data_IF_048472306383
#
_entry.id   IF_048472306383
#
_cell.length_a   1.000
_cell.length_b   1.000
_cell.length_c   1.000
_cell.angle_alpha   90.00
_cell.angle_beta   90.00
_cell.angle_gamma   90.00
#
_symmetry.space_group_name_H-M   'P 1'
#
loop_
_entity.id
_entity.type
_entity.pdbx_description
1 polymer ?
#
# COMPACT_ATOMS: atom_id res chain seq x y z
N UNK A 1 6.92 68.63 -25.63
CA UNK A 1 5.90 67.91 -24.62
C UNK A 1 5.88 66.76 -24.46
N UNK A 2 6.51 66.04 -22.96
CA UNK A 2 6.47 65.17 -22.49
C UNK A 2 4.95 64.73 -22.05
N UNK A 3 4.92 63.32 -22.09
CA UNK A 3 3.99 62.62 -21.57
C UNK A 3 4.99 61.78 -20.35
N UNK A 4 4.29 61.42 -18.99
CA UNK A 4 4.37 60.81 -17.96
C UNK A 4 4.01 59.50 -18.26
N UNK A 5 4.78 58.49 -18.03
CA UNK A 5 3.76 57.28 -17.18
C UNK A 5 4.94 56.89 -16.08
N UNK A 6 4.11 57.18 -14.56
CA UNK A 6 4.48 56.82 -13.87
C UNK A 6 3.28 55.40 -13.16
N UNK A 7 4.17 53.94 -13.56
CA UNK A 7 3.64 52.67 -12.55
C UNK A 7 4.19 52.23 -11.73
N UNK A 8 3.88 52.24 -10.44
CA UNK A 8 4.59 51.94 -9.48
C UNK A 8 4.25 50.31 -9.64
N UNK A 9 4.49 49.19 -9.53
CA UNK A 9 3.93 48.34 -8.81
C UNK A 9 5.01 47.22 -7.94
N UNK A 10 5.04 47.39 -7.07
CA UNK A 10 5.65 46.95 -5.75
C UNK A 10 4.70 45.95 -5.38
N UNK A 11 5.20 45.11 -5.19
CA UNK A 11 4.55 43.66 -3.99
C UNK A 11 3.96 42.69 -4.95
N UNK A 12 4.85 41.09 -4.55
CA UNK A 12 4.47 40.32 -4.51
C UNK A 12 5.65 39.40 -3.90
N UNK A 13 6.30 39.71 -2.57
CA UNK A 13 6.58 38.39 -1.89
C UNK A 13 6.24 37.88 -0.84
N UNK A 14 5.85 36.40 -1.47
CA UNK A 14 5.13 35.31 -1.19
C UNK A 14 5.98 33.88 -1.49
N UNK A 15 7.57 33.92 -1.31
CA UNK A 15 7.17 32.47 -1.78
C UNK A 15 6.58 31.32 -0.34
N UNK A 16 6.22 30.52 -0.88
CA UNK A 16 5.27 29.47 0.00
C UNK A 16 6.47 28.70 0.35
N UNK A 17 6.70 29.16 1.47
CA UNK A 17 7.66 27.78 2.35
C UNK A 17 6.28 26.95 2.36
N UNK A 18 6.92 25.84 1.57
CA UNK A 18 6.73 24.55 1.59
C UNK A 18 7.05 23.76 2.56
N UNK A 19 6.50 23.77 3.75
CA UNK A 19 6.66 23.21 5.29
C UNK A 19 6.86 21.68 5.16
N UNK A 20 8.00 21.32 4.95
CA UNK A 20 8.50 19.87 4.97
C UNK A 20 7.59 19.07 5.51
N UNK A 21 6.64 18.21 5.68
CA UNK A 21 5.52 17.55 6.85
C UNK A 21 6.88 16.30 6.83
N UNK A 22 7.51 16.55 7.88
CA UNK A 22 8.44 15.23 8.60
C UNK A 22 7.54 13.80 8.42
N UNK A 23 7.86 12.91 8.10
CA UNK A 23 7.04 11.66 8.29
C UNK A 23 7.21 11.10 9.90
N UNK A 24 5.37 11.16 9.40
CA UNK A 24 5.14 10.63 11.13
C UNK A 24 5.32 9.19 11.38
N UNK A 25 6.13 8.93 11.40
CA UNK A 25 6.69 7.54 11.77
C UNK A 25 6.44 7.14 13.54
N UNK A 26 5.52 8.03 14.12
CA UNK A 26 5.02 7.60 15.89
C UNK A 26 4.15 6.47 15.49
N UNK A 27 4.54 5.89 16.57
CA UNK A 27 3.15 4.83 16.88
C UNK A 27 3.83 3.29 17.45
N UNK A 28 2.64 2.41 17.91
CA UNK A 28 3.37 0.70 17.71
C UNK A 28 2.98 0.41 16.23
N UNK A 29 3.73 -0.43 16.40
CA UNK A 29 3.67 -1.71 14.93
C UNK A 29 4.17 -2.74 15.34
N UNK A 30 3.87 -3.90 14.06
CA UNK A 30 3.91 -5.02 14.40
C UNK A 30 4.41 -5.67 12.98
N UNK A 31 5.88 -6.61 13.44
CA UNK A 31 6.56 -6.80 11.74
C UNK A 31 5.97 -8.32 11.33
N UNK A 32 5.96 -7.85 9.79
CA UNK A 32 5.56 -8.92 9.25
C UNK A 32 6.92 -9.34 7.97
N UNK A 33 5.96 -10.57 7.60
CA UNK A 33 7.43 -11.64 6.85
C UNK A 33 8.91 -12.14 7.47
N UNK A 34 9.67 -11.39 7.27
CA UNK A 34 11.52 -11.10 7.36
C UNK A 34 11.06 -10.38 9.18
N UNK A 35 10.17 -9.97 9.56
CA UNK A 35 9.76 -9.31 10.89
C UNK A 35 9.05 -9.87 11.54
N UNK A 36 8.56 -11.34 11.21
CA UNK A 36 7.21 -11.43 11.96
C UNK A 36 7.63 -12.11 13.04
N UNK A 37 6.37 -11.57 14.23
CA UNK A 37 6.82 -11.92 15.71
C UNK A 37 7.76 -10.64 16.19
N UNK A 38 7.80 -9.42 15.67
CA UNK A 38 8.74 -8.56 16.39
C UNK A 38 7.68 -6.98 16.34
N UNK A 39 8.13 -7.01 17.26
CA UNK A 39 6.94 -5.47 17.89
C UNK A 39 8.37 -4.05 17.64
N UNK A 40 7.74 -3.03 16.75
CA UNK A 40 8.38 -1.61 16.54
C UNK A 40 7.76 -0.53 17.18
N UNK A 41 8.28 -0.04 18.36
CA UNK A 41 7.43 1.45 18.99
C UNK A 41 8.50 2.37 18.78
N UNK A 42 7.82 3.69 18.21
CA UNK A 42 8.28 4.73 17.61
C UNK A 42 7.60 5.92 18.61
N UNK A 43 8.53 6.70 19.30
CA UNK A 43 7.93 7.65 20.05
C UNK A 43 8.64 9.11 19.77
N UNK A 44 8.40 10.34 19.48
CA UNK A 44 9.00 11.47 19.19
C UNK A 44 8.95 12.54 20.28
N UNK A 45 9.74 13.42 20.59
CA UNK A 45 9.95 14.04 21.19
C UNK A 45 10.74 15.57 20.90
N UNK A 46 10.48 16.96 20.49
CA UNK A 46 11.03 18.05 20.19
C UNK A 46 12.54 17.77 19.32
N UNK A 47 11.78 17.02 17.98
CA UNK A 47 12.74 17.14 16.51
C UNK A 47 13.85 15.60 17.02
N UNK A 48 13.70 14.70 17.91
CA UNK A 48 14.17 13.08 17.81
C UNK A 48 13.02 12.07 17.70
N UNK A 49 13.90 11.38 17.31
CA UNK A 49 12.83 9.88 17.52
C UNK A 49 13.42 9.48 18.48
N UNK A 50 12.62 8.55 19.42
CA UNK A 50 12.98 7.20 20.23
C UNK A 50 12.44 6.16 19.84
N UNK A 51 13.00 5.04 19.78
CA UNK A 51 12.69 3.78 19.31
C UNK A 51 13.44 2.32 20.30
N UNK A 52 12.29 1.63 20.17
CA UNK A 52 12.15 0.23 20.54
C UNK A 52 12.31 -0.88 19.34
N UNK A 53 12.30 -1.84 19.06
CA UNK A 53 12.45 -3.18 18.58
C UNK A 53 12.68 -4.12 19.23
N UNK A 54 11.76 -5.08 19.39
CA UNK A 54 11.58 -6.23 20.05
C UNK A 54 11.48 -7.48 19.33
N UNK A 55 12.24 -8.38 19.92
CA UNK A 55 12.21 -9.87 18.95
C UNK A 55 11.17 -10.15 19.00
N UNK A 56 10.76 -11.85 19.20
CA UNK A 56 9.95 -12.77 19.61
C UNK A 56 11.37 -13.30 21.03
N UNK A 57 10.37 -13.23 21.81
CA UNK A 57 11.55 -13.77 23.23
C UNK A 57 12.37 -12.53 23.98
N UNK A 58 11.72 -11.11 23.79
CA UNK A 58 12.18 -9.94 24.37
C UNK A 58 13.42 -9.36 24.39
N UNK A 59 14.30 -10.14 23.63
CA UNK A 59 15.74 -9.70 23.03
C UNK A 59 15.58 -8.16 22.20
N UNK A 60 16.17 -6.82 22.00
CA UNK A 60 15.53 -6.07 21.36
C UNK A 60 16.45 -4.84 21.40
N UNK A 61 16.60 -4.00 20.67
CA UNK A 61 17.43 -2.69 20.38
C UNK A 61 16.88 -1.44 20.77
N UNK A 62 16.90 -0.78 22.05
CA UNK A 62 16.50 0.69 22.04
C UNK A 62 17.38 1.46 21.21
N UNK A 63 16.82 3.13 20.66
CA UNK A 63 17.91 3.51 19.41
C UNK A 63 17.39 4.47 19.88
N UNK A 64 17.94 6.16 19.56
CA UNK A 64 17.84 7.79 19.19
C UNK A 64 17.87 7.64 17.93
N UNK A 65 17.15 8.02 17.30
CA UNK A 65 17.36 8.13 15.65
C UNK A 65 17.00 9.90 15.43
N UNK A 66 17.81 10.69 14.19
CA UNK A 66 17.69 11.81 13.88
C UNK A 66 16.51 11.60 13.10
N UNK A 67 15.58 12.41 12.87
CA UNK A 67 14.30 12.58 11.83
C UNK A 67 15.07 13.06 10.33
N UNK A 68 14.90 12.59 9.12
CA UNK A 68 15.35 12.75 8.08
C UNK A 68 13.59 13.15 7.02
N UNK A 69 14.41 13.80 6.08
CA UNK A 69 12.77 14.54 5.26
C UNK A 69 12.24 13.41 4.79
N UNK A 70 12.24 12.10 4.42
CA UNK A 70 11.35 10.85 4.50
C UNK A 70 11.35 9.73 5.12
N UNK A 71 12.17 10.56 6.36
CA UNK A 71 11.89 8.80 7.30
C UNK A 71 13.03 9.10 8.46
N UNK A 72 13.65 8.33 9.26
CA UNK A 72 14.52 8.38 10.47
C UNK A 72 15.79 7.79 10.11
N UNK A 73 16.92 8.04 10.69
CA UNK A 73 18.23 6.98 11.05
C UNK A 73 18.41 6.90 12.12
N UNK A 74 19.37 5.86 12.69
CA UNK A 74 19.90 5.43 13.90
C UNK A 74 20.83 4.68 14.00
N UNK A 75 21.87 4.90 15.10
CA UNK A 75 22.34 3.40 15.29
C UNK A 75 22.51 3.23 16.32
N UNK A 76 22.19 2.08 16.50
CA UNK A 76 21.93 0.84 17.70
C UNK A 76 22.52 -0.29 17.70
N UNK A 77 23.13 -0.63 18.97
CA UNK A 77 23.06 -2.44 18.78
C UNK A 77 21.98 -3.31 18.80
N UNK A 78 22.50 -4.32 17.69
CA UNK A 78 21.65 -5.02 16.82
C UNK A 78 22.32 -6.26 17.01
N UNK A 79 21.49 -7.72 17.57
CA UNK A 79 22.31 -8.77 17.63
C UNK A 79 24.34 -8.98 18.39
N UNK A 80 24.38 -7.91 18.97
CA UNK A 80 25.67 -7.62 19.71
C UNK A 80 26.19 -6.95 19.18
N UNK A 81 26.22 -6.29 17.62
CA UNK A 81 27.28 -5.60 16.54
C UNK A 81 26.77 -4.72 16.69
N UNK A 82 26.95 -3.21 17.06
CA UNK A 82 26.49 -1.81 15.98
C UNK A 82 26.18 -2.03 14.70
N UNK A 83 24.87 -1.01 14.24
CA UNK A 83 24.31 -1.70 13.19
C UNK A 83 23.40 0.17 13.10
N UNK A 84 23.57 0.58 11.62
CA UNK A 84 22.66 1.56 11.12
C UNK A 84 21.05 0.94 10.95
N UNK A 85 20.14 1.63 11.71
CA UNK A 85 18.42 1.45 11.27
C UNK A 85 18.42 2.68 10.30
N UNK A 86 17.87 2.36 9.28
CA UNK A 86 16.77 3.10 8.42
C UNK A 86 15.29 3.33 8.40
N UNK A 87 15.10 3.97 8.81
CA UNK A 87 13.36 4.39 8.87
C UNK A 87 12.62 4.80 7.74
N UNK A 88 12.03 4.16 6.76
CA UNK A 88 10.98 4.54 5.95
C UNK A 88 9.54 4.25 5.77
N UNK A 89 8.94 5.63 6.13
CA UNK A 89 7.36 5.40 5.92
C UNK A 89 6.69 4.76 4.84
N UNK A 90 5.51 3.70 5.30
CA UNK A 90 4.88 3.13 4.25
C UNK A 90 3.43 3.66 5.12
N UNK A 91 2.80 3.75 3.79
CA UNK A 91 1.18 4.13 4.07
C UNK A 91 0.35 3.44 5.46
N UNK A 92 1.11 2.43 5.49
CA UNK A 92 0.49 1.41 6.85
C UNK A 92 1.17 1.03 8.10
N UNK A 93 2.70 1.62 7.87
CA UNK A 93 3.39 1.37 8.69
C UNK A 93 5.01 1.88 8.56
N UNK A 94 5.72 0.89 8.44
CA UNK A 94 7.40 1.73 8.81
C UNK A 94 8.25 0.58 7.78
N UNK A 95 9.35 0.56 6.85
CA UNK A 95 10.25 -0.01 6.56
C UNK A 95 11.25 0.11 7.38
N UNK A 96 11.95 -1.01 7.85
CA UNK A 96 13.21 -0.83 8.53
C UNK A 96 14.27 -1.54 8.05
N UNK A 97 15.33 -0.99 7.33
CA UNK A 97 16.57 -1.56 7.13
C UNK A 97 17.81 -1.42 7.95
N UNK A 98 17.89 -3.17 8.09
CA UNK A 98 19.22 -2.90 9.44
C UNK A 98 20.78 -2.99 8.47
N UNK A 99 21.78 -2.50 8.74
CA UNK A 99 22.75 -2.39 8.20
C UNK A 99 23.99 -2.62 9.25
N UNK A 100 24.38 -3.96 9.76
CA UNK A 100 25.26 -4.10 10.45
C UNK A 100 26.99 -3.21 10.35
N UNK A 101 27.25 -3.03 11.38
CA UNK A 101 28.93 -2.05 10.62
C UNK A 101 29.99 -3.23 11.38
N UNK A 102 31.13 -2.99 10.48
CA UNK A 102 32.03 -3.77 10.39
C UNK A 102 33.08 -3.13 11.57
N UNK A 103 34.78 -3.29 11.30
CA UNK A 103 35.65 -2.34 12.00
C UNK A 103 35.37 -1.00 11.09
N UNK A 104 35.72 -0.01 11.62
CA UNK A 104 36.05 1.63 11.73
C UNK A 104 34.12 1.88 11.20
N UNK A 105 33.25 1.58 11.51
CA UNK A 105 31.88 2.34 11.78
C UNK A 105 31.65 1.89 10.09
N UNK A 106 32.17 0.94 9.16
CA UNK A 106 31.88 0.79 7.51
C UNK A 106 30.62 0.12 7.49
N UNK A 107 29.78 0.15 6.63
CA UNK A 107 28.30 -1.13 7.06
C UNK A 107 28.92 -1.99 6.12
N UNK A 108 28.41 -3.18 6.49
CA UNK A 108 28.41 -4.45 5.15
C UNK A 108 27.25 -5.02 4.88
N UNK A 109 27.12 -4.32 3.37
CA UNK A 109 25.66 -4.64 2.94
C UNK A 109 25.85 -6.01 2.78
N UNK A 110 26.06 -7.10 2.19
CA UNK A 110 26.18 -7.89 2.02
C UNK A 110 25.26 -8.71 3.43
N UNK A 111 25.41 -8.37 4.49
CA UNK A 111 24.36 -8.50 5.87
C UNK A 111 23.40 -7.73 6.05
N UNK A 112 22.56 -6.71 5.10
CA UNK A 112 21.87 -5.98 5.24
C UNK A 112 20.14 -6.71 5.46
N UNK A 113 19.54 -6.23 6.20
CA UNK A 113 17.98 -6.64 6.65
C UNK A 113 16.58 -5.28 6.34
N UNK A 114 15.90 -5.78 5.47
CA UNK A 114 14.94 -5.16 5.40
C UNK A 114 13.64 -6.23 6.29
N UNK A 115 13.18 -5.55 6.95
CA UNK A 115 11.92 -5.65 7.89
C UNK A 115 11.08 -4.95 7.77
N UNK A 116 9.89 -4.87 7.46
CA UNK A 116 8.67 -4.22 7.18
C UNK A 116 7.45 -4.47 8.55
N UNK A 117 7.13 -3.51 9.24
CA UNK A 117 6.31 -3.02 10.25
C UNK A 117 5.11 -2.69 9.90
N UNK A 118 3.88 -3.56 10.31
CA UNK A 118 2.56 -2.33 9.69
C UNK A 118 2.10 -1.90 11.41
N UNK A 119 0.97 -0.66 10.93
CA UNK A 119 0.76 -0.30 12.46
C UNK A 119 -0.20 -1.47 13.02
N UNK A 120 0.23 -1.09 14.40
CA UNK A 120 -0.83 -1.69 15.22
C UNK A 120 -2.77 -1.88 15.02
N UNK A 121 -3.71 -2.44 14.83
CA UNK A 121 -4.83 -2.85 14.56
C UNK A 121 -5.02 -2.64 13.53
N UNK A 122 -4.26 -2.58 12.64
CA UNK A 122 -4.54 -2.96 10.52
C UNK A 122 -4.84 -4.31 10.53
N UNK A 123 -5.93 -4.62 10.01
CA UNK A 123 -6.25 -5.91 9.73
C UNK A 123 -5.61 -6.25 8.29
N UNK A 124 -4.68 -7.65 8.52
CA UNK A 124 -4.26 -8.42 7.79
C UNK A 124 -5.16 -8.83 6.64
N UNK A 125 -4.92 -9.14 5.47
CA UNK A 125 -5.98 -9.91 4.72
C UNK A 125 -5.45 -11.95 5.63
N UNK A 126 -6.26 -12.35 4.95
CA UNK A 126 -5.82 -13.68 5.48
C UNK A 126 -4.80 -14.27 4.32
N UNK A 127 -4.06 -14.75 4.59
CA UNK A 127 -2.98 -16.01 3.66
C UNK A 127 -4.10 -16.71 2.81
N UNK A 128 -3.31 -16.49 1.37
CA UNK A 128 -4.52 -17.28 0.35
C UNK A 128 -4.37 -18.49 0.43
N UNK A 129 -5.42 -19.33 -0.06
CA UNK A 129 -5.27 -20.72 -0.24
C UNK A 129 -4.31 -21.45 -1.29
N UNK A 130 -4.15 -20.28 -2.22
CA UNK A 130 -3.01 -20.54 -3.23
C UNK A 130 -2.13 -19.34 -4.17
N UNK A 131 -0.99 -19.15 -3.04
CA UNK A 131 -0.24 -18.22 -3.47
C UNK A 131 0.45 -18.57 -4.52
N UNK A 132 0.24 -17.42 -5.57
CA UNK A 132 1.78 -17.52 -6.56
C UNK A 132 2.28 -16.14 -6.55
N UNK A 133 3.52 -16.44 -6.50
CA UNK A 133 4.92 -15.36 -6.53
C UNK A 133 4.43 -14.10 -7.22
N UNK A 134 4.46 -13.24 -7.16
CA UNK A 134 4.84 -12.02 -7.92
C UNK A 134 5.37 -11.89 -9.36
N UNK A 135 4.57 -11.73 -10.67
CA UNK A 135 5.21 -11.39 -11.68
C UNK A 135 6.70 -10.85 -11.59
N UNK A 136 7.74 -10.99 -12.44
CA UNK A 136 9.08 -10.33 -12.19
C UNK A 136 8.63 -9.37 -13.28
N UNK A 137 8.21 -8.68 -14.12
CA UNK A 137 8.20 -7.75 -15.35
C UNK A 137 6.65 -8.24 -16.41
N UNK A 138 6.45 -7.07 -17.24
CA UNK A 138 5.46 -7.00 -17.72
C UNK A 138 5.43 -8.52 -19.25
N UNK A 139 4.64 -8.48 -19.64
CA UNK A 139 4.25 -9.82 -20.67
C UNK A 139 3.93 -11.06 -19.86
N UNK A 140 2.91 -11.59 -20.82
CA UNK A 140 2.68 -13.07 -20.99
C UNK A 140 1.27 -13.25 -19.86
N UNK A 141 0.65 -14.07 -19.54
CA UNK A 141 -0.66 -14.32 -19.33
C UNK A 141 -0.77 -15.10 -17.42
N UNK A 142 -1.28 -14.49 -17.01
CA UNK A 142 -1.75 -15.20 -15.37
C UNK A 142 -3.30 -15.72 -15.86
N UNK A 143 -3.07 -16.50 -14.45
CA UNK A 143 -5.03 -17.19 -13.89
C UNK A 143 -5.52 -15.88 -13.18
N UNK A 144 -6.58 -15.56 -13.56
CA UNK A 144 -7.37 -14.33 -13.12
C UNK A 144 -7.82 -14.73 -11.82
N UNK A 145 -8.10 -16.08 -11.16
CA UNK A 145 -8.55 -16.57 -9.77
C UNK A 145 -6.70 -16.47 -8.74
N UNK A 146 -5.84 -16.76 -9.38
CA UNK A 146 -4.35 -16.78 -8.88
C UNK A 146 -4.36 -15.18 -8.67
N UNK A 147 -4.42 -14.69 -9.84
CA UNK A 147 -4.36 -13.00 -9.59
C UNK A 147 -5.36 -12.71 -8.39
N UNK A 148 -6.13 -12.25 -8.12
CA UNK A 148 -7.39 -12.31 -7.26
C UNK A 148 -6.78 -12.46 -5.87
N UNK A 149 -6.41 -13.77 -5.85
CA UNK A 149 -5.82 -14.46 -4.41
C UNK A 149 -4.86 -13.80 -3.90
N UNK A 150 -4.06 -13.81 -4.70
CA UNK A 150 -2.69 -13.63 -4.07
C UNK A 150 -2.18 -11.71 -4.34
N UNK A 151 -2.56 -10.70 -5.24
CA UNK A 151 -1.90 -9.34 -5.45
C UNK A 151 -1.87 -8.35 -4.22
N UNK A 152 -2.95 -9.17 -2.54
CA UNK A 152 -2.91 -8.41 -2.05
C UNK A 152 -1.80 -8.29 -1.12
N UNK A 153 -0.94 -9.33 -1.36
CA UNK A 153 0.67 -9.51 -0.89
C UNK A 153 1.96 -9.34 -2.07
N UNK A 154 1.14 -8.86 -3.02
CA UNK A 154 2.51 -8.45 -4.07
C UNK A 154 3.03 -6.93 -4.49
N UNK A 155 3.90 -6.03 -4.19
CA UNK A 155 4.34 -5.00 -4.45
C UNK A 155 3.93 -4.33 -5.81
N UNK A 156 3.74 -3.07 -5.04
CA UNK A 156 2.41 -1.96 -6.33
C UNK A 156 3.12 -2.28 -8.06
N UNK A 157 3.61 -2.04 -8.05
CA UNK A 157 5.06 -2.59 -8.97
C UNK A 157 4.27 -3.79 -10.19
N UNK A 158 4.77 -4.83 -9.24
CA UNK A 158 4.03 -6.13 -9.63
C UNK A 158 2.21 -6.23 -10.30
N UNK A 159 1.71 -6.08 -8.93
CA UNK A 159 0.15 -6.01 -9.13
C UNK A 159 -0.14 -5.18 -10.31
N UNK A 160 0.65 -3.99 -10.63
CA UNK A 160 0.42 -3.41 -11.84
C UNK A 160 0.80 -4.39 -13.08
N UNK A 161 2.14 -5.24 -12.99
CA UNK A 161 2.02 -6.40 -13.98
C UNK A 161 0.98 -7.41 -14.09
N UNK A 162 0.68 -7.68 -13.16
CA UNK A 162 -0.19 -8.83 -12.47
C UNK A 162 -0.81 -8.88 -13.26
N UNK A 163 -2.18 -7.43 -13.21
CA UNK A 163 -3.18 -6.80 -12.85
C UNK A 163 -3.62 -6.44 -15.05
N UNK A 164 -2.22 -5.83 -15.85
CA UNK A 164 -1.81 -6.49 -16.79
C UNK A 164 -1.63 -7.84 -18.06
N UNK A 165 -1.63 -8.88 -17.05
CA UNK A 165 -1.42 -9.98 -17.49
C UNK A 165 -2.65 -11.13 -17.82
N UNK A 166 -3.33 -10.29 -16.84
CA UNK A 166 -4.64 -11.04 -16.42
C UNK A 166 -5.47 -10.46 -17.87
N UNK A 167 -6.31 -11.70 -18.46
CA UNK A 167 -6.86 -11.63 -19.91
C UNK A 167 -8.00 -10.65 -19.63
N UNK A 168 -8.22 -9.38 -20.88
CA UNK A 168 -9.40 -9.01 -21.11
C UNK A 168 -10.56 -9.38 -20.62
N UNK A 169 -11.77 -10.29 -20.92
CA UNK A 169 -12.79 -10.53 -20.20
C UNK A 169 -12.55 -10.60 -18.73
N UNK A 170 -11.73 -10.80 -18.19
CA UNK A 170 -11.51 -10.84 -16.44
C UNK A 170 -11.26 -9.73 -15.79
N UNK A 171 -10.30 -8.36 -16.48
CA UNK A 171 -10.45 -7.44 -16.49
C UNK A 171 -11.58 -6.64 -16.45
N UNK A 172 -12.49 -7.10 -17.24
CA UNK A 172 -14.14 -5.99 -17.32
C UNK A 172 -14.64 -6.65 -16.17
N UNK A 173 -14.52 -7.95 -15.77
CA UNK A 173 -15.25 -8.90 -14.31
C UNK A 173 -14.94 -8.46 -13.22
N UNK A 174 -13.52 -8.06 -13.09
CA UNK A 174 -13.02 -7.27 -11.76
C UNK A 174 -13.04 -5.89 -11.21
N UNK A 175 -12.90 -5.13 -12.94
CA UNK A 175 -14.09 -3.71 -12.43
C UNK A 175 -15.26 -3.62 -12.08
N UNK A 176 -16.36 -4.82 -12.72
CA UNK A 176 -17.37 -4.72 -11.73
C UNK A 176 -17.95 -5.14 -10.54
N UNK A 177 -16.12 -5.62 -9.69
CA UNK A 177 -16.32 -5.76 -8.40
C UNK A 177 -15.63 -4.39 -7.74
N UNK A 178 -16.08 -2.91 -7.40
CA UNK A 178 -15.86 -1.72 -7.37
C UNK A 178 -14.90 -1.72 -5.75
N UNK A 179 -15.15 -2.47 -4.82
CA UNK A 179 -14.50 -2.59 -3.35
C UNK A 179 -13.12 -3.28 -4.51
N UNK A 180 -13.15 -4.30 -4.67
CA UNK A 180 -12.13 -5.07 -5.22
C UNK A 180 -10.91 -3.86 -6.01
N UNK A 181 -11.75 -3.81 -6.69
CA UNK A 181 -10.89 -2.65 -7.95
C UNK A 181 -10.51 -1.27 -6.98
N UNK A 182 -11.25 -1.29 -5.96
CA UNK A 182 -10.57 0.13 -5.48
C UNK A 182 -9.33 -0.02 -4.64
N UNK A 183 -9.15 -1.39 -3.99
CA UNK A 183 -8.10 -2.08 -3.32
C UNK A 183 -6.53 -1.92 -4.70
N UNK A 184 -7.04 -2.53 -5.83
CA UNK A 184 -6.00 -2.82 -6.90
C UNK A 184 -5.66 -1.09 -7.16
N UNK A 185 -6.72 -0.64 -7.41
CA UNK A 185 -6.40 0.89 -7.88
C UNK A 185 -5.28 1.79 -7.13
N UNK A 186 -5.42 1.21 -5.54
CA UNK A 186 -4.38 2.31 -4.65
C UNK A 186 -2.97 1.63 -4.59
N UNK A 187 -3.50 -0.15 -5.04
CA UNK A 187 -2.02 -0.64 -5.46
C UNK A 187 -1.10 0.14 -6.69
N UNK A 188 -1.78 0.39 -7.85
CA UNK A 188 -1.71 0.22 -9.54
C UNK A 188 -0.87 2.12 -9.21
N UNK A 189 -2.35 2.63 -8.60
CA UNK A 189 -1.93 4.14 -8.51
C UNK A 189 -0.28 4.35 -7.70
N UNK A 190 0.26 3.66 -6.63
CA UNK A 190 1.62 3.61 -6.40
C UNK A 190 2.75 2.73 -7.04
N UNK A 191 2.17 2.27 -7.72
CA UNK A 191 3.22 1.34 -9.18
C UNK A 191 4.04 2.43 -9.63
N UNK A 192 5.55 2.57 -9.69
CA UNK A 192 6.37 3.91 -10.17
C UNK A 192 6.37 3.07 -12.13
N UNK A 193 5.48 2.32 -12.34
CA UNK A 193 5.52 1.98 -13.74
C UNK A 193 3.69 2.40 -14.28
N UNK A 194 4.02 3.23 -15.09
CA UNK A 194 2.75 4.01 -15.56
C UNK A 194 2.23 2.81 -16.98
N UNK A 195 1.57 1.89 -16.54
CA UNK A 195 1.33 0.76 -17.42
C UNK A 195 0.00 1.67 -18.22
N UNK A 196 -0.11 0.77 -19.17
CA UNK A 196 -1.96 1.01 -20.20
C UNK A 196 -2.83 -0.07 -19.35
N UNK A 197 -2.46 -0.94 -18.34
CA UNK A 197 -3.49 -1.30 -17.39
C UNK A 197 -4.05 -0.76 -16.51
N UNK A 198 -3.36 0.75 -16.15
CA UNK A 198 -3.99 1.63 -15.46
C UNK A 198 -4.59 2.11 -16.12
N UNK A 199 -4.56 2.87 -17.23
CA UNK A 199 -5.87 3.61 -18.03
C UNK A 199 -6.64 2.56 -18.06
N UNK A 200 -6.82 1.66 -18.31
CA UNK A 200 -8.02 0.53 -18.41
C UNK A 200 -9.06 -0.17 -16.71
N UNK A 201 -8.31 0.15 -16.16
CA UNK A 201 -8.72 0.39 -14.85
C UNK A 201 -9.04 1.14 -14.26
N UNK A 202 -9.21 3.06 -14.44
CA UNK A 202 -9.37 3.84 -14.24
C UNK A 202 -10.69 4.38 -15.01
N UNK A 203 -11.44 3.11 -15.80
CA UNK A 203 -12.12 3.36 -17.46
C UNK A 203 -13.32 3.37 -16.25
N UNK A 204 -14.28 4.66 -15.93
CA UNK A 204 -15.83 4.02 -16.00
C UNK A 204 -15.71 4.35 -14.70
N UNK A 205 -14.48 4.37 -13.81
CA UNK A 205 -14.51 4.47 -11.97
C UNK A 205 -14.43 5.65 -11.71
N UNK A 206 -14.83 7.14 -12.22
CA UNK A 206 -14.60 8.35 -11.65
C UNK A 206 -13.81 9.25 -10.80
N UNK A 207 -12.57 8.64 -11.04
CA UNK A 207 -11.32 8.67 -10.12
C UNK A 207 -10.18 8.47 -10.97
N UNK A 208 -9.22 9.78 -10.26
CA UNK A 208 -7.87 9.81 -10.80
C UNK A 208 -6.98 9.10 -9.58
N UNK A 209 -5.90 8.66 -9.95
CA UNK A 209 -5.01 8.48 -8.85
C UNK A 209 -5.09 9.27 -8.06
N UNK A 210 -4.88 10.87 -8.01
CA UNK A 210 -4.98 11.45 -6.88
C UNK A 210 -6.09 11.47 -5.95
N UNK A 211 -6.86 11.08 -6.40
CA UNK A 211 -8.40 11.04 -5.85
C UNK A 211 -8.30 9.61 -4.75
N UNK A 212 -8.24 8.15 -5.36
CA UNK A 212 -7.65 7.51 -4.63
C UNK A 212 -6.19 7.37 -3.30
N UNK A 213 -5.36 8.27 -3.99
CA UNK A 213 -4.22 8.33 -2.88
C UNK A 213 -4.89 9.22 -1.57
N UNK A 214 -5.00 9.98 -2.20
CA UNK A 214 -5.61 11.12 -1.05
C UNK A 214 -7.06 10.76 -0.24
N UNK A 215 -7.60 9.70 -0.40
CA UNK A 215 -8.48 9.08 0.04
C UNK A 215 -7.96 7.39 0.91
N UNK A 216 -6.91 7.02 0.46
CA UNK A 216 -6.24 5.90 1.62
C UNK A 216 -5.29 7.19 2.50
N UNK A 217 -4.80 7.94 1.80
CA UNK A 217 -4.11 9.07 3.04
C UNK A 217 -4.79 9.69 4.34
N UNK A 218 -5.76 9.79 3.67
CA UNK A 218 -7.05 9.97 5.14
C UNK A 218 -7.61 9.34 5.81
N UNK A 219 -7.49 7.64 5.15
CA UNK A 219 -8.04 6.37 6.27
C UNK A 219 -7.08 5.83 6.76
N UNK A 220 -5.59 6.41 6.95
CA UNK A 220 -3.91 5.51 7.17
C UNK A 220 -3.60 6.21 7.54
N UNK A 221 -3.88 7.60 7.91
CA UNK A 221 -3.61 9.14 8.40
C UNK A 221 -2.78 8.41 9.75
N UNK A 222 -1.60 9.12 9.89
CA UNK A 222 -1.04 8.92 11.46
C UNK A 222 -1.65 9.66 12.30
N UNK A 223 -2.48 9.09 13.29
CA UNK A 223 -3.09 9.56 14.52
C UNK A 223 -4.77 9.40 14.20
N UNK A 224 -4.67 9.01 13.14
CA UNK A 224 -6.54 8.67 12.65
C UNK A 224 -6.46 7.46 13.34
N UNK A 225 -8.09 6.88 13.20
CA UNK A 225 -8.38 5.83 13.45
C UNK A 225 -8.18 5.03 12.36
N UNK A 226 -7.78 3.69 12.30
CA UNK A 226 -8.07 3.14 11.65
C UNK A 226 -9.24 1.58 11.38
N UNK A 227 -9.80 2.38 11.83
CA UNK A 227 -11.21 1.33 11.91
C UNK A 227 -12.09 1.32 10.38
N UNK A 228 -12.08 2.72 9.86
CA UNK A 228 -12.51 3.10 8.62
C UNK A 228 -11.39 2.01 6.98
N UNK A 229 -9.98 2.11 7.44
CA UNK A 229 -9.44 1.11 6.67
C UNK A 229 -9.93 0.00 7.07
N UNK A 230 -9.90 -0.66 8.30
CA UNK A 230 -10.24 -2.15 8.41
C UNK A 230 -11.59 -2.70 7.77
N UNK A 231 -12.42 -1.69 8.13
CA UNK A 231 -13.97 -1.98 7.44
C UNK A 231 -13.29 -2.05 5.40
N UNK A 232 -13.05 -1.50 5.18
CA UNK A 232 -12.45 -1.29 3.70
C UNK A 232 -12.28 -2.78 3.27
N UNK A 233 -10.87 -3.32 4.33
CA UNK A 233 -10.55 -4.41 4.06
C UNK A 233 -11.24 -5.71 4.14
N UNK A 234 -12.12 -5.90 5.33
CA UNK A 234 -13.50 -6.46 5.42
C UNK A 234 -14.26 -6.91 3.82
N UNK A 235 -14.61 -5.69 3.70
CA UNK A 235 -15.68 -5.63 2.69
C UNK A 235 -14.59 -6.10 0.87
N UNK A 236 -13.21 -5.88 1.28
CA UNK A 236 -12.28 -6.40 0.09
C UNK A 236 -12.30 -7.97 -0.10
N UNK A 237 -11.87 -8.19 1.35
CA UNK A 237 -11.96 -10.37 1.61
C UNK A 237 -13.47 -10.40 1.01
N UNK A 238 -14.53 -10.24 1.68
CA UNK A 238 -15.69 -10.80 1.10
C UNK A 238 -15.89 -10.60 -0.27
N UNK A 239 -15.45 -9.29 -0.96
CA UNK A 239 -16.08 -9.39 -2.58
C UNK A 239 -14.94 -10.19 -3.37
N UNK A 240 -13.85 -10.28 -2.82
CA UNK A 240 -12.90 -11.49 -3.83
C UNK A 240 -13.04 -12.71 -3.67
N UNK A 241 -13.98 -13.37 -2.11
CA UNK A 241 -14.62 -14.18 -2.02
C UNK A 241 -15.59 -14.55 -3.42
N UNK A 242 -16.63 -13.61 -3.65
CA UNK A 242 -17.90 -13.39 -4.42
C UNK A 242 -16.65 -13.54 -6.06
N UNK A 243 -15.96 -12.66 -6.18
CA UNK A 243 -15.23 -12.67 -7.67
C UNK A 243 -14.68 -14.01 -8.13
N UNK A 244 -13.54 -14.50 -6.73
CA UNK A 244 -13.20 -16.36 -7.20
C UNK A 244 -14.29 -17.12 -7.68
N UNK A 245 -15.06 -17.11 -6.95
CA UNK A 245 -16.52 -18.06 -7.41
C UNK A 245 -16.90 -17.60 -8.68
N UNK A 246 -17.17 -16.29 -9.22
CA UNK A 246 -17.60 -16.33 -10.38
C UNK A 246 -16.84 -16.50 -11.51
N UNK A 247 -15.64 -16.20 -11.39
CA UNK A 247 -14.17 -16.43 -12.48
C UNK A 247 -14.36 -18.45 -12.27
N UNK A 248 -14.16 -19.10 -11.15
CA UNK A 248 -13.93 -20.18 -11.36
C UNK A 248 -15.91 -21.10 -12.05
N UNK A 249 -16.73 -20.40 -11.81
CA UNK A 249 -18.01 -21.03 -12.26
C UNK A 249 -17.89 -20.28 -14.26
N UNK A 250 -17.19 -19.36 -14.53
CA UNK A 250 -17.25 -18.65 -15.88
C UNK A 250 -16.14 -19.74 -16.65
N UNK A 251 -15.22 -20.41 -16.07
CA UNK A 251 -14.26 -21.51 -16.74
C UNK A 251 -14.74 -22.89 -17.01
N UNK A 252 -15.97 -22.56 -15.98
CA UNK A 252 -16.49 -24.18 -16.55
C UNK A 252 -17.78 -24.32 -16.47
N UNK A 253 -18.72 -23.51 -17.34
CA UNK A 253 -20.05 -22.82 -17.44
C UNK A 253 -20.89 -24.46 -17.51
N UNK A 254 -20.33 -25.55 -17.13
CA UNK A 254 -21.02 -27.13 -17.20
C UNK A 254 -21.71 -27.07 -15.84
N UNK A 255 -21.03 -26.76 -15.41
CA UNK A 255 -20.69 -26.70 -13.54
C UNK A 255 -22.59 -25.78 -13.82
N UNK A 256 -23.76 -26.23 -14.03
CA UNK A 256 -25.00 -25.45 -13.97
C UNK A 256 -25.70 -26.04 -11.92
N UNK A 257 -24.36 -25.75 -11.15
CA UNK A 257 -24.86 -25.76 -10.22
C UNK A 257 -25.62 -24.43 -9.18
N UNK A 258 -26.22 -24.85 -8.42
CA UNK A 258 -26.73 -23.65 -7.52
C UNK A 258 -26.00 -22.58 -7.42
N UNK A 259 -24.45 -22.89 -6.99
CA UNK A 259 -23.45 -22.08 -7.02
C UNK A 259 -23.14 -21.15 -7.83
N UNK A 260 -23.20 -21.62 -9.38
CA UNK A 260 -22.98 -20.60 -10.22
C UNK A 260 -23.84 -20.06 -11.17
N UNK A 261 -25.23 -20.18 -10.76
CA UNK A 261 -26.29 -19.84 -10.29
C UNK A 261 -26.37 -18.23 -9.80
N UNK A 262 -25.97 -18.65 -8.41
CA UNK A 262 -26.26 -17.40 -7.70
C UNK A 262 -24.68 -16.34 -8.03
N UNK A 263 -23.69 -16.71 -8.44
CA UNK A 263 -21.85 -16.15 -8.61
C UNK A 263 -22.61 -15.33 -10.04
N UNK A 264 -23.71 -16.04 -10.63
CA UNK A 264 -24.02 -15.39 -12.08
C UNK A 264 -24.88 -13.91 -12.13
N UNK A 265 -25.92 -14.26 -10.70
CA UNK A 265 -26.66 -13.17 -10.89
C UNK A 265 -26.23 -11.82 -9.92
N UNK A 266 -25.40 -12.53 -9.08
CA UNK A 266 -24.55 -11.53 -8.38
C UNK A 266 -23.75 -10.68 -9.49
N UNK A 267 -23.05 -11.43 -10.28
CA UNK A 267 -22.35 -10.55 -11.53
C UNK A 267 -23.11 -9.89 -12.61
N UNK A 268 -24.28 -10.08 -12.76
CA UNK A 268 -25.56 -9.38 -13.29
C UNK A 268 -26.05 -8.26 -12.47
N UNK A 269 -26.23 -8.34 -11.41
CA UNK A 269 -26.53 -7.52 -10.55
C UNK A 269 -25.08 -6.60 -10.39
N UNK A 270 -23.78 -6.80 -10.27
CA UNK A 270 -22.74 -5.80 -10.46
C UNK A 270 -22.47 -5.15 -11.92
N UNK A 271 -22.89 -5.81 -12.91
CA UNK A 271 -23.23 -5.01 -14.37
C UNK A 271 -24.07 -4.10 -14.48
N UNK A 272 -24.79 -4.00 -14.16
CA UNK A 272 -25.79 -3.08 -13.72
C UNK A 272 -26.30 -2.43 -12.86
N UNK A 273 -24.98 -2.33 -12.10
CA UNK A 273 -24.61 -1.28 -10.68
C UNK A 273 -24.23 0.15 -11.02
N UNK A 274 -24.35 1.45 -10.56
CA UNK A 274 -23.59 2.47 -10.92
C UNK A 274 -22.50 2.76 -10.04
N UNK A 275 -22.30 1.58 -9.08
CA UNK A 275 -21.11 1.56 -7.98
C UNK A 275 -20.05 1.46 -8.86
N UNK A 276 -19.29 2.80 -7.99
CA UNK A 276 -17.83 3.19 -9.03
C UNK A 276 -16.40 3.19 -7.76
N UNK A 277 -15.57 3.13 -8.13
CA UNK A 277 -14.46 3.02 -7.36
C UNK A 277 -14.43 4.50 -6.29
N UNK A 278 -14.81 5.77 -6.68
CA UNK A 278 -15.61 7.01 -6.21
C UNK A 278 -16.66 6.66 -5.48
N UNK A 279 -17.80 5.99 -5.67
CA UNK A 279 -18.95 5.76 -4.64
C UNK A 279 -18.24 5.19 -3.87
N UNK A 280 -17.48 3.93 -3.88
CA UNK A 280 -17.03 3.25 -2.63
C UNK A 280 -15.93 4.26 -1.76
N UNK A 281 -15.17 5.02 -2.47
CA UNK A 281 -14.28 5.75 -1.76
C UNK A 281 -15.14 6.79 -0.66
N UNK A 282 -16.53 6.93 -1.10
CA UNK A 282 -17.08 7.83 -0.50
C UNK A 282 -17.40 7.27 0.74
N UNK A 283 -17.96 6.25 1.06
CA UNK A 283 -18.14 5.37 2.03
C UNK A 283 -17.18 4.88 3.12
N UNK A 284 -15.97 5.58 3.31
CA UNK A 284 -15.35 4.78 4.36
C UNK A 284 -14.29 6.93 4.63
#
# INVERSE_FOLDING_TARGET
MPKRLFVVLSGFLAFFAAGAAFADLQGAYRGVDAAEGMRLVLSGSGGRLSGEVTKPGGAGATFTADRLESGAEAKASWNGRNAWFIFTEEPLGVSMVVIPLGPNDVGIVAETEAMLFVREGVVQPPRPARYVPPPAGPGGTIDPRAFIESYSFWPSTNVAYGYGMVRGRYRTLIRMHPVVMTDILWKLCRANNASSALADALRGQEVTCNDVLRAFGRMVRPGASIEPFNRFRKDVEAQKAALVEAIVCSVDYRRNSPTCKRAGARVAKAAVSLETVKSVLARY
#
